data_IF_646268041142
#
_entry.id   IF_646268041142
#
_cell.length_a   1.000
_cell.length_b   1.000
_cell.length_c   1.000
_cell.angle_alpha   90.00
_cell.angle_beta   90.00
_cell.angle_gamma   90.00
#
_symmetry.space_group_name_H-M   'P 1'
#
loop_
_entity.id
_entity.type
_entity.pdbx_description
1 polymer ?
#
# COMPACT_ATOMS: atom_id res chain seq x y z
N UNK A 1 -0.02 0.47 -45.06
CA UNK A 1 -0.66 -0.39 -44.14
C UNK A 1 0.26 -0.32 -42.79
N UNK A 2 1.26 -0.57 -42.80
CA UNK A 2 2.25 -0.38 -41.74
C UNK A 2 2.42 0.62 -40.31
N UNK A 3 2.09 1.95 -41.04
CA UNK A 3 1.81 3.44 -40.31
C UNK A 3 0.82 3.17 -39.79
N UNK A 4 0.31 2.71 -39.34
CA UNK A 4 -1.64 2.65 -38.70
C UNK A 4 -0.99 1.37 -36.94
N UNK A 5 -0.48 0.32 -37.79
CA UNK A 5 -0.04 -0.62 -36.28
C UNK A 5 1.17 -0.26 -35.21
N UNK A 6 1.74 0.49 -35.66
CA UNK A 6 2.47 1.26 -34.55
C UNK A 6 2.01 1.48 -34.09
N UNK A 7 1.06 2.95 -33.91
CA UNK A 7 1.05 3.89 -32.87
C UNK A 7 -0.73 2.90 -32.18
N UNK A 8 -1.31 2.01 -32.95
CA UNK A 8 -2.38 1.41 -32.19
C UNK A 8 -1.66 0.39 -31.14
N UNK A 9 -0.71 -0.54 -31.60
CA UNK A 9 0.36 -0.99 -31.02
C UNK A 9 0.43 0.04 -29.68
N UNK A 10 0.92 0.72 -29.44
CA UNK A 10 1.37 2.00 -28.83
C UNK A 10 0.78 2.68 -27.44
N UNK A 11 -0.62 2.60 -28.20
CA UNK A 11 -2.41 3.09 -27.70
C UNK A 11 -2.13 1.59 -26.79
N UNK A 12 -2.39 0.22 -26.87
CA UNK A 12 -2.67 -1.08 -26.22
C UNK A 12 -1.55 -0.75 -25.12
N UNK A 13 -0.26 -0.60 -25.61
CA UNK A 13 0.91 -0.24 -24.70
C UNK A 13 0.26 0.07 -23.21
N UNK A 14 0.28 1.71 -23.79
CA UNK A 14 -0.24 2.79 -23.02
C UNK A 14 -1.20 2.26 -21.94
N UNK A 15 -2.24 1.78 -22.21
CA UNK A 15 -3.28 1.48 -22.00
C UNK A 15 -3.07 0.25 -20.88
N UNK A 16 -2.09 -0.77 -20.96
CA UNK A 16 -1.78 -1.69 -20.41
C UNK A 16 -0.68 -1.47 -19.09
N UNK A 17 0.22 -0.52 -19.33
CA UNK A 17 1.07 0.23 -18.57
C UNK A 17 -0.12 1.45 -17.27
N UNK A 18 -1.20 1.74 -18.01
CA UNK A 18 -1.91 2.39 -16.99
C UNK A 18 -2.56 1.64 -16.12
N UNK A 19 -2.93 0.60 -15.99
CA UNK A 19 -3.67 -0.53 -15.27
C UNK A 19 -2.79 -1.31 -14.68
N UNK A 20 -1.60 -1.58 -15.06
CA UNK A 20 -0.15 -2.73 -14.63
C UNK A 20 0.20 -1.75 -13.44
N UNK A 21 1.22 -0.74 -13.59
CA UNK A 21 1.82 0.25 -13.06
C UNK A 21 0.87 0.65 -11.89
N UNK A 22 0.12 1.20 -11.53
CA UNK A 22 -0.48 1.34 -10.32
C UNK A 22 -0.85 0.03 -8.93
N UNK A 23 -1.26 -0.89 -9.90
CA UNK A 23 -1.51 -2.58 -9.32
C UNK A 23 -0.25 -3.04 -8.84
N UNK A 24 1.07 -2.50 -9.46
CA UNK A 24 2.27 -3.24 -9.10
C UNK A 24 2.94 -2.29 -7.80
N UNK A 25 2.90 -0.66 -7.63
CA UNK A 25 2.79 0.26 -7.00
C UNK A 25 2.33 -0.31 -5.78
N UNK A 26 0.84 -0.50 -5.54
CA UNK A 26 -0.09 -0.78 -4.12
C UNK A 26 0.23 -2.22 -4.00
N UNK A 27 0.74 -3.24 -4.44
CA UNK A 27 1.31 -4.56 -4.05
C UNK A 27 3.23 -4.34 -3.20
N UNK A 28 3.60 -3.08 -3.63
CA UNK A 28 4.73 -2.73 -3.21
C UNK A 28 4.76 -2.11 -1.87
N UNK A 29 3.80 -0.88 -1.72
CA UNK A 29 3.37 -0.45 -0.94
C UNK A 29 2.62 -1.41 0.41
N UNK A 30 1.76 -2.41 0.37
CA UNK A 30 1.26 -3.21 1.16
C UNK A 30 2.75 -3.73 1.93
N UNK A 31 3.90 -4.40 0.99
CA UNK A 31 4.92 -4.46 1.33
C UNK A 31 5.73 -4.08 2.42
N UNK A 32 5.79 -3.08 2.05
CA UNK A 32 6.57 -1.95 2.84
C UNK A 32 5.58 -1.84 4.07
N UNK A 33 4.66 -1.50 3.94
CA UNK A 33 3.74 -0.91 5.54
C UNK A 33 3.66 -1.75 5.99
N UNK A 34 3.63 -3.52 5.80
CA UNK A 34 3.73 -4.53 6.57
C UNK A 34 5.03 -4.56 7.40
N UNK A 35 6.60 -4.10 6.35
CA UNK A 35 7.96 -3.96 6.86
C UNK A 35 8.28 -3.24 7.94
N UNK A 36 7.25 -1.70 8.15
CA UNK A 36 7.27 -0.70 8.91
C UNK A 36 6.84 -1.10 10.40
N UNK A 37 5.55 -2.03 9.96
CA UNK A 37 5.21 -2.49 11.34
C UNK A 37 5.91 -3.47 12.13
N UNK A 38 6.59 -4.39 11.42
CA UNK A 38 7.71 -5.19 11.40
C UNK A 38 8.54 -4.93 12.43
N UNK A 39 9.55 -3.53 11.53
CA UNK A 39 10.47 -2.55 11.74
C UNK A 39 10.33 -2.30 13.57
N UNK A 40 9.00 -1.49 13.43
CA UNK A 40 8.54 -1.01 14.74
C UNK A 40 8.35 -1.90 15.71
N UNK A 41 8.18 -3.57 15.68
CA UNK A 41 7.84 -4.49 16.04
C UNK A 41 6.24 -4.35 17.35
N UNK A 42 5.46 -3.54 16.33
CA UNK A 42 4.07 -3.55 16.37
C UNK A 42 2.72 -4.40 16.52
N UNK A 43 3.23 -5.48 16.71
CA UNK A 43 2.35 -7.04 16.21
C UNK A 43 1.58 -7.45 17.16
N UNK A 44 1.28 -6.39 18.46
CA UNK A 44 0.17 -6.69 19.69
C UNK A 44 -0.30 -5.21 20.12
N UNK A 45 -1.67 -5.62 20.58
CA UNK A 45 -1.99 -4.11 21.36
C UNK A 45 -1.50 -3.61 22.23
N UNK A 46 -0.95 -4.32 23.17
CA UNK A 46 0.18 -3.52 24.29
C UNK A 46 1.27 -2.49 23.13
N UNK A 47 2.20 -2.96 22.20
CA UNK A 47 2.77 -2.01 21.26
C UNK A 47 2.09 -1.03 20.22
N UNK A 48 1.23 -1.55 20.09
CA UNK A 48 -0.06 -0.68 19.24
C UNK A 48 0.62 0.61 19.14
N UNK A 49 0.76 1.51 17.94
CA UNK A 49 1.58 2.90 17.34
C UNK A 49 0.78 3.33 17.04
N UNK A 50 0.56 5.16 16.94
CA UNK A 50 -0.42 5.87 16.23
C UNK A 50 0.19 5.90 14.96
N UNK A 51 -0.61 6.49 13.69
CA UNK A 51 -0.16 6.41 12.34
C UNK A 51 0.91 7.53 12.22
N UNK A 52 1.09 8.58 12.78
CA UNK A 52 2.30 9.76 13.43
C UNK A 52 3.53 9.16 13.42
N UNK A 53 3.27 8.09 14.38
CA UNK A 53 4.29 7.18 14.91
C UNK A 53 5.10 6.23 14.31
N UNK A 54 4.03 5.55 12.86
CA UNK A 54 4.38 4.67 12.13
C UNK A 54 5.21 5.24 10.92
N UNK A 55 5.09 6.81 10.83
CA UNK A 55 5.01 7.53 9.63
C UNK A 55 4.67 7.44 8.20
N UNK A 56 2.94 6.33 8.66
CA UNK A 56 2.15 6.18 7.66
C UNK A 56 1.28 7.56 7.99
N UNK A 57 1.59 9.06 8.42
CA UNK A 57 0.66 9.84 7.87
C UNK A 57 0.86 10.32 6.42
N UNK A 58 -0.15 10.64 5.81
CA UNK A 58 -0.80 11.44 4.77
C UNK A 58 0.45 12.38 4.40
N UNK A 59 1.16 12.32 3.34
CA UNK A 59 2.14 12.99 2.83
C UNK A 59 1.71 14.84 3.06
N UNK A 60 2.24 15.71 4.22
CA UNK A 60 1.64 17.08 3.69
C UNK A 60 1.13 17.52 2.50
N UNK A 61 0.05 18.46 2.21
CA UNK A 61 -0.61 18.99 1.13
C UNK A 61 0.50 19.61 0.25
N UNK A 62 1.41 19.82 0.98
CA UNK A 62 2.60 20.45 -0.31
C UNK A 62 3.64 19.37 -0.22
N UNK A 63 3.93 18.06 -0.24
CA UNK A 63 4.85 16.79 -0.29
C UNK A 63 3.74 16.60 -1.38
N UNK A 64 2.53 16.21 -1.30
CA UNK A 64 1.44 15.73 -2.30
C UNK A 64 1.49 16.08 -3.90
N UNK A 65 1.91 17.46 -4.02
CA UNK A 65 2.18 18.35 -5.40
C UNK A 65 3.43 17.42 -5.68
N UNK A 66 4.04 17.47 -5.42
CA UNK A 66 6.07 16.52 -5.49
C UNK A 66 5.94 15.41 -5.43
N UNK A 67 5.26 14.66 -4.71
CA UNK A 67 5.42 13.24 -4.38
C UNK A 67 5.11 12.29 -5.33
N UNK A 68 5.63 11.41 -6.22
CA UNK A 68 4.86 10.34 -6.61
C UNK A 68 3.97 9.96 -5.89
N UNK A 69 2.60 9.51 -6.44
CA UNK A 69 1.64 9.32 -5.95
C UNK A 69 1.63 8.16 -4.54
N UNK A 70 2.00 8.75 -3.30
CA UNK A 70 1.79 7.66 -1.87
C UNK A 70 0.60 6.68 -1.96
N UNK A 71 1.09 5.63 -2.17
CA UNK A 71 0.09 4.19 -2.35
C UNK A 71 0.28 3.67 -0.61
N UNK A 72 0.92 4.10 0.19
CA UNK A 72 0.90 3.84 2.16
C UNK A 72 -0.12 3.90 2.21
N UNK A 73 -1.01 5.36 2.40
CA UNK A 73 -2.51 5.78 2.94
C UNK A 73 -3.13 4.56 2.51
N UNK A 74 -3.12 4.11 1.07
CA UNK A 74 -3.92 3.28 0.55
C UNK A 74 -3.91 1.86 0.73
N UNK A 75 -2.77 1.17 1.21
CA UNK A 75 -1.76 0.05 1.45
C UNK A 75 -2.58 -0.23 2.88
N UNK A 76 -2.44 1.03 3.63
CA UNK A 76 -2.74 0.77 5.06
C UNK A 76 -4.38 0.47 5.33
N UNK A 77 -5.08 1.07 4.73
CA UNK A 77 -6.93 1.07 4.52
C UNK A 77 -7.16 -0.45 3.64
N UNK A 78 -6.96 -0.91 2.93
CA UNK A 78 -6.45 -2.73 2.60
C UNK A 78 -6.37 -3.16 3.61
N UNK A 79 -5.14 -3.09 3.99
CA UNK A 79 -4.58 -3.70 5.49
C UNK A 79 -5.68 -3.57 6.34
N UNK A 80 -6.40 -2.88 6.79
CA UNK A 80 -7.63 -2.22 7.90
C UNK A 80 -8.78 -3.25 7.29
N UNK A 81 -8.94 -3.11 6.16
CA UNK A 81 -10.09 -3.83 5.55
C UNK A 81 -10.17 -5.09 5.64
N UNK A 82 -9.04 -5.70 5.59
CA UNK A 82 -8.61 -7.61 5.61
C UNK A 82 -8.26 -7.81 6.80
N UNK A 83 -8.29 -7.68 8.30
CA UNK A 83 -7.91 -7.35 9.18
C UNK A 83 -6.85 -7.89 9.57
N UNK A 84 -5.91 -7.48 8.34
CA UNK A 84 -4.21 -7.93 8.59
C UNK A 84 -3.92 -6.74 9.60
N UNK A 85 -4.61 -5.19 9.89
CA UNK A 85 -4.03 -4.57 10.94
C UNK A 85 -5.07 -3.70 11.45
N UNK A 86 -5.36 -4.12 12.77
CA UNK A 86 -6.40 -3.54 13.79
C UNK A 86 -5.96 -2.51 14.36
N UNK A 87 -6.98 -1.85 15.13
CA UNK A 87 -6.74 -0.28 15.61
C UNK A 87 -7.64 -0.95 17.27
N UNK A 88 -6.78 -0.49 18.13
CA UNK A 88 -7.34 -0.30 19.39
C UNK A 88 -8.27 0.49 19.37
N UNK A 89 -8.92 0.82 20.83
CA UNK A 89 -10.18 2.05 21.43
C UNK A 89 -9.54 3.05 21.39
N UNK A 90 -8.32 3.29 21.38
CA UNK A 90 -7.22 4.42 21.47
C UNK A 90 -6.90 4.92 20.08
N UNK A 91 -7.23 4.47 18.98
CA UNK A 91 -6.85 4.56 17.17
C UNK A 91 -5.08 4.19 17.16
N UNK A 92 -4.64 3.46 17.70
CA UNK A 92 -3.41 2.76 17.64
C UNK A 92 -3.42 1.86 16.99
N UNK A 93 -2.69 1.36 16.26
CA UNK A 93 -2.53 0.29 14.91
C UNK A 93 -1.76 -0.63 15.58
N UNK A 94 -1.55 -2.04 14.91
CA UNK A 94 -0.77 -2.85 14.93
C UNK A 94 -0.95 -3.76 14.41
N UNK A 95 -0.10 -5.07 13.65
CA UNK A 95 -0.05 -5.92 13.06
C UNK A 95 -0.93 -7.04 13.51
N UNK A 96 -1.76 -8.02 12.75
CA UNK A 96 -1.97 -9.17 13.10
C UNK A 96 -1.35 -10.26 12.83
N UNK A 97 -0.80 -10.93 13.00
CA UNK A 97 0.67 -11.60 12.51
C UNK A 97 -0.09 -12.47 11.58
N UNK A 98 -1.17 -13.33 12.37
CA UNK A 98 -1.61 -14.60 11.86
C UNK A 98 -2.72 -14.61 10.81
N UNK A 99 -3.01 -13.33 10.13
CA UNK A 99 -3.86 -12.92 9.36
C UNK A 99 -2.99 -12.18 8.47
N UNK A 100 -1.68 -11.78 8.87
CA UNK A 100 -0.82 -11.63 7.86
C UNK A 100 -0.18 -12.41 6.37
N UNK A 101 0.40 -13.64 7.27
CA UNK A 101 0.68 -14.76 5.91
C UNK A 101 -0.62 -15.17 5.72
N UNK A 102 -2.00 -15.28 5.72
CA UNK A 102 -2.92 -15.63 4.62
C UNK A 102 -3.12 -14.94 3.59
N UNK A 103 -3.12 -13.24 4.29
CA UNK A 103 -3.22 -11.97 3.07
C UNK A 103 -2.08 -12.17 1.73
N UNK A 104 -0.70 -12.47 2.52
CA UNK A 104 0.26 -12.79 1.52
C UNK A 104 0.28 -14.01 0.30
N UNK A 105 -0.55 -14.92 0.71
CA UNK A 105 -0.49 -16.20 0.06
C UNK A 105 -1.86 -15.97 -0.78
N UNK A 106 -2.65 -15.31 -0.29
CA UNK A 106 -3.69 -14.60 -1.05
C UNK A 106 -4.20 -13.79 -2.88
N UNK A 107 -2.98 -13.01 -1.95
CA UNK A 107 -3.02 -11.46 -2.98
C UNK A 107 -1.88 -11.30 -3.70
N UNK A 108 -0.56 -11.73 -3.37
CA UNK A 108 0.81 -11.96 -3.62
C UNK A 108 0.92 -13.26 -4.90
#
# INVERSE_FOLDING_TARGET
MSSILYPLFFFLLMIGALIFIPRFMIRRALRQTIAIFRHFGVNSPDKAKTRGELGLNPADFMTRITSLRDYKPQALQILMGEGVVASTEEGKLYLVEGKCRDFFEKRL
#
